data_IF_392641992400
#
_entry.id   IF_392641992400
#
_cell.length_a   1.000
_cell.length_b   1.000
_cell.length_c   1.000
_cell.angle_alpha   90.00
_cell.angle_beta   90.00
_cell.angle_gamma   90.00
#
_symmetry.space_group_name_H-M   'P 1'
#
loop_
_entity.id
_entity.type
_entity.pdbx_description
1 polymer ?
#
# COMPACT_ATOMS: atom_id res chain seq x y z
N UNK A 1 -2.57 -9.68 30.91
CA UNK A 1 -1.41 -9.70 30.36
C UNK A 1 -1.27 -9.51 29.29
N UNK A 2 -0.26 -8.18 29.09
CA UNK A 2 0.00 -7.37 28.71
C UNK A 2 0.95 -7.79 27.43
N UNK A 3 0.71 -7.68 25.63
CA UNK A 3 1.52 -8.42 25.02
C UNK A 3 3.01 -8.49 24.66
N UNK A 4 3.60 -9.43 24.69
CA UNK A 4 5.33 -8.95 24.57
C UNK A 4 5.57 -8.05 23.34
N UNK A 5 6.23 -7.04 23.27
CA UNK A 5 6.69 -5.66 23.00
C UNK A 5 7.82 -6.53 22.25
N UNK A 6 7.38 -6.80 20.90
CA UNK A 6 8.50 -6.94 19.86
C UNK A 6 8.94 -5.97 19.55
N UNK A 7 10.72 -5.94 19.38
CA UNK A 7 11.44 -4.81 19.36
C UNK A 7 11.25 -4.04 17.74
N UNK A 8 10.17 -4.13 17.45
CA UNK A 8 10.47 -3.41 16.18
C UNK A 8 9.48 -2.21 16.56
N UNK A 9 10.29 -1.39 15.09
CA UNK A 9 9.74 0.05 15.43
C UNK A 9 8.34 -0.09 15.10
N UNK A 10 7.33 1.07 15.57
CA UNK A 10 6.16 1.19 15.23
C UNK A 10 5.62 1.70 14.26
N UNK A 11 4.65 0.82 13.16
CA UNK A 11 4.33 1.68 12.32
C UNK A 11 3.16 2.31 12.10
N UNK A 12 2.60 2.55 13.36
CA UNK A 12 1.50 3.47 13.71
C UNK A 12 2.29 5.13 14.54
N UNK A 13 1.77 6.06 14.03
CA UNK A 13 2.36 7.06 14.20
C UNK A 13 0.87 8.37 14.30
N UNK A 14 1.30 9.15 15.33
CA UNK A 14 0.80 10.44 15.51
C UNK A 14 1.54 11.74 15.17
N UNK A 15 0.83 11.99 14.21
CA UNK A 15 1.20 13.42 12.97
C UNK A 15 0.15 14.77 13.27
N UNK A 16 0.65 15.94 13.49
CA UNK A 16 -0.42 17.10 13.40
C UNK A 16 0.07 17.55 12.13
N UNK A 17 -1.43 17.98 11.71
CA UNK A 17 -0.72 18.71 10.36
C UNK A 17 -2.07 19.74 9.96
N UNK A 18 -1.42 20.86 9.94
CA UNK A 18 -2.24 21.71 9.15
C UNK A 18 -2.60 22.14 7.80
N UNK A 19 -4.05 22.38 7.09
CA UNK A 19 -4.05 22.34 5.80
C UNK A 19 -4.74 23.61 5.69
N UNK A 20 -4.34 24.70 4.51
CA UNK A 20 -5.36 25.48 3.96
C UNK A 20 -6.48 25.20 3.72
N UNK A 21 -7.49 25.40 3.98
CA UNK A 21 -8.79 24.50 3.57
C UNK A 21 -9.80 25.41 2.70
N UNK A 22 -10.71 25.06 1.89
CA UNK A 22 -11.97 26.04 2.00
C UNK A 22 -13.04 25.24 2.02
N UNK A 23 -13.78 26.45 2.37
CA UNK A 23 -15.58 25.97 2.60
C UNK A 23 -16.36 26.54 1.76
N UNK A 24 -17.20 25.54 1.60
CA UNK A 24 -18.89 26.17 1.03
C UNK A 24 -19.34 26.92 2.12
N UNK A 25 -20.25 28.35 1.29
CA UNK A 25 -20.76 29.26 1.80
C UNK A 25 -21.82 28.81 2.34
N UNK A 26 -22.72 27.83 1.98
CA UNK A 26 -23.57 27.16 2.66
C UNK A 26 -23.42 26.80 4.01
N UNK A 27 -22.03 26.30 4.96
CA UNK A 27 -21.68 25.80 5.90
C UNK A 27 -21.28 26.51 6.99
N UNK A 28 -21.53 28.18 6.63
CA UNK A 28 -20.66 29.21 7.26
C UNK A 28 -21.20 29.26 8.53
N UNK A 29 -22.59 28.77 8.85
CA UNK A 29 -23.41 28.14 10.32
C UNK A 29 -22.56 27.48 11.04
N UNK A 30 -21.79 26.36 10.34
CA UNK A 30 -21.04 25.57 10.98
C UNK A 30 -20.13 24.81 10.56
N UNK A 31 -18.82 25.76 10.37
CA UNK A 31 -17.40 25.21 9.70
C UNK A 31 -16.95 24.16 10.18
N UNK A 32 -17.02 23.86 11.46
CA UNK A 32 -16.35 22.75 12.03
C UNK A 32 -16.97 21.58 11.65
N UNK A 33 -18.31 21.21 11.51
CA UNK A 33 -18.33 20.04 10.89
C UNK A 33 -18.28 19.99 9.66
N UNK A 34 -18.29 20.93 8.74
CA UNK A 34 -18.21 21.26 7.41
C UNK A 34 -16.70 20.85 7.26
N UNK A 35 -15.87 21.45 7.64
CA UNK A 35 -14.40 20.80 7.50
C UNK A 35 -14.15 19.55 7.92
N UNK A 36 -14.71 19.16 8.84
CA UNK A 36 -14.53 17.94 9.17
C UNK A 36 -15.52 16.38 8.21
N UNK A 37 -16.57 17.13 7.62
CA UNK A 37 -17.64 16.21 6.77
C UNK A 37 -16.44 16.26 5.75
N UNK A 38 -15.99 17.21 4.91
CA UNK A 38 -15.64 17.89 3.46
C UNK A 38 -14.36 17.77 2.96
N UNK A 39 -13.37 17.57 4.21
CA UNK A 39 -11.88 17.87 4.38
C UNK A 39 -11.57 16.52 4.95
N UNK A 40 -11.54 16.42 6.05
CA UNK A 40 -10.71 15.10 7.07
C UNK A 40 -11.59 14.00 6.81
N UNK A 41 -12.06 13.98 7.30
CA UNK A 41 -13.28 12.65 6.80
C UNK A 41 -13.23 11.69 5.88
N UNK A 42 -13.54 12.76 4.40
CA UNK A 42 -12.76 11.68 3.24
C UNK A 42 -10.94 11.39 3.16
N UNK A 43 -10.41 12.04 4.30
CA UNK A 43 -9.06 10.96 4.20
C UNK A 43 -8.91 9.63 4.95
N UNK A 44 -9.87 9.01 5.84
CA UNK A 44 -10.06 8.25 6.65
C UNK A 44 -10.18 7.16 5.45
N UNK A 45 -8.95 6.33 5.52
CA UNK A 45 -8.71 4.98 4.80
C UNK A 45 -8.00 5.16 3.77
N UNK A 46 -7.52 6.51 3.20
CA UNK A 46 -7.08 6.96 2.23
C UNK A 46 -5.47 7.15 2.43
N UNK A 47 -4.35 6.85 1.58
CA UNK A 47 -3.31 7.50 1.39
C UNK A 47 -2.60 9.03 1.39
N UNK A 48 -2.34 9.45 2.24
CA UNK A 48 -2.34 10.86 2.36
C UNK A 48 -1.14 11.22 2.26
N UNK A 49 -0.28 11.59 1.35
CA UNK A 49 1.35 12.17 0.78
C UNK A 49 1.76 13.06 1.49
N UNK A 50 1.03 14.14 2.52
CA UNK A 50 1.73 14.92 3.22
C UNK A 50 2.53 13.90 4.55
N UNK A 51 1.60 12.90 5.22
CA UNK A 51 1.70 12.34 5.95
C UNK A 51 2.40 10.95 6.13
N UNK A 52 2.84 10.54 4.61
CA UNK A 52 3.34 9.27 4.35
C UNK A 52 3.13 7.80 4.81
N UNK A 53 1.70 7.95 4.34
CA UNK A 53 0.91 6.56 5.11
C UNK A 53 -0.60 6.88 5.15
N UNK A 54 -1.37 5.79 5.48
CA UNK A 54 -3.12 5.75 5.65
C UNK A 54 -3.51 6.19 6.61
N UNK A 55 -4.24 7.25 6.69
CA UNK A 55 -5.15 7.89 7.65
C UNK A 55 -5.96 6.79 8.19
N UNK A 56 -5.92 6.68 9.48
CA UNK A 56 -6.86 5.44 10.27
C UNK A 56 -8.07 6.56 11.06
N UNK A 57 -7.49 7.26 11.52
CA UNK A 57 -7.96 8.37 12.67
C UNK A 57 -7.62 9.73 12.89
N UNK A 58 -8.47 10.60 12.45
CA UNK A 58 -8.28 11.96 13.21
C UNK A 58 -8.55 12.97 14.56
N UNK A 59 -8.19 13.54 15.56
CA UNK A 59 -8.71 13.55 16.12
C UNK A 59 -7.63 15.74 16.72
N UNK A 60 -8.72 16.23 17.66
CA UNK A 60 -7.88 17.67 18.37
C UNK A 60 -8.07 18.49 16.57
N UNK A 61 -9.21 18.48 16.02
CA UNK A 61 -9.72 19.86 15.18
C UNK A 61 -9.33 20.94 15.61
N UNK A 62 -8.91 21.97 15.13
CA UNK A 62 -8.66 23.03 15.45
C UNK A 62 -8.38 23.85 14.42
N UNK A 63 -9.24 24.93 14.22
CA UNK A 63 -9.72 26.30 12.80
C UNK A 63 -9.27 27.33 13.13
N UNK A 64 -8.20 28.19 12.66
CA UNK A 64 -7.38 29.06 13.13
C UNK A 64 -7.75 30.13 11.68
N UNK A 65 -7.86 31.54 11.63
CA UNK A 65 -7.68 32.52 10.70
C UNK A 65 -6.03 32.12 9.95
N UNK A 66 -5.74 32.27 11.01
CA UNK A 66 -3.65 32.28 11.23
C UNK A 66 -3.13 31.30 10.86
N UNK A 67 -1.90 31.10 9.91
CA UNK A 67 -1.53 30.03 9.40
C UNK A 67 -0.53 29.48 11.13
N UNK A 68 -0.64 27.91 11.08
CA UNK A 68 0.16 27.48 12.72
C UNK A 68 1.57 28.36 12.23
N UNK A 69 1.71 28.57 13.60
CA UNK A 69 3.49 28.88 14.35
C UNK A 69 4.14 27.61 13.73
N UNK A 70 5.15 27.63 12.68
CA UNK A 70 6.32 26.48 12.92
C UNK A 70 6.95 26.60 14.03
N UNK A 71 7.06 25.60 14.24
CA UNK A 71 8.15 25.88 15.99
C UNK A 71 9.56 26.04 15.08
N UNK A 72 9.40 27.49 15.31
CA UNK A 72 11.13 27.42 15.12
C UNK A 72 12.13 27.15 15.80
N UNK A 73 13.32 25.92 14.99
CA UNK A 73 14.35 25.82 15.91
C UNK A 73 14.92 27.18 16.17
N UNK A 74 15.00 27.16 17.72
CA UNK A 74 16.17 27.81 18.52
C UNK A 74 16.67 29.38 17.63
N UNK A 75 15.28 30.42 17.58
CA UNK A 75 16.19 31.78 17.18
C UNK A 75 15.59 32.35 18.57
N UNK A 76 16.74 32.33 19.47
CA UNK A 76 16.55 33.30 20.48
C UNK A 76 16.29 34.83 20.08
N UNK A 77 14.87 35.40 20.02
CA UNK A 77 14.60 36.87 19.93
C UNK A 77 13.68 36.58 21.51
N UNK A 78 14.47 36.94 22.31
CA UNK A 78 12.94 37.01 23.83
C UNK A 78 12.65 38.31 23.30
N UNK A 79 11.12 38.77 23.18
CA UNK A 79 10.54 40.18 23.30
C UNK A 79 9.55 39.54 24.60
N UNK A 80 9.68 40.49 25.67
CA UNK A 80 9.20 39.72 26.70
C UNK A 80 7.60 40.44 26.32
N UNK A 81 6.70 39.59 26.52
CA UNK A 81 5.32 39.96 26.74
C UNK A 81 5.20 38.73 27.43
N UNK A 82 5.32 39.57 28.78
CA UNK A 82 4.80 38.27 30.20
C UNK A 82 3.31 37.57 30.17
N UNK A 83 2.96 36.58 30.02
CA UNK A 83 3.11 35.44 31.41
C UNK A 83 2.19 36.29 32.13
N UNK A 84 0.75 36.58 32.23
CA UNK A 84 0.20 36.03 33.79
C UNK A 84 -0.83 34.69 33.10
N UNK A 85 -0.30 33.22 33.45
CA UNK A 85 -1.23 32.50 33.95
C UNK A 85 -1.33 32.23 35.40
N UNK A 86 -2.45 33.33 36.13
CA UNK A 86 -3.68 32.62 36.74
C UNK A 86 -4.47 31.75 36.42
N UNK A 87 -4.31 30.45 37.11
CA UNK A 87 -4.82 29.05 36.53
C UNK A 87 -6.15 29.67 37.23
N UNK A 88 -7.08 29.73 36.34
CA UNK A 88 -8.76 30.65 36.93
C UNK A 88 -9.28 29.95 35.53
N UNK A 89 -9.96 28.66 36.23
CA UNK A 89 -11.65 28.12 35.98
C UNK A 89 -12.02 28.99 35.64
N UNK A 90 -11.94 29.85 34.59
CA UNK A 90 -12.97 30.58 33.68
C UNK A 90 -12.87 30.06 32.34
N UNK A 91 -13.52 29.73 31.59
CA UNK A 91 -14.03 29.79 30.00
C UNK A 91 -14.36 31.03 29.46
N UNK A 92 -13.21 31.58 29.29
CA UNK A 92 -12.84 32.87 28.53
C UNK A 92 -13.88 32.55 27.27
N UNK A 93 -15.37 33.31 26.86
CA UNK A 93 -15.89 33.03 25.72
C UNK A 93 -14.77 32.67 24.59
N UNK A 94 -14.75 31.20 23.61
CA UNK A 94 -13.92 31.17 22.56
C UNK A 94 -14.36 32.45 21.52
N UNK A 95 -13.00 33.18 20.94
CA UNK A 95 -13.51 34.20 20.72
C UNK A 95 -14.06 33.77 18.84
N UNK A 96 -14.50 34.64 18.37
CA UNK A 96 -15.15 34.13 17.09
C UNK A 96 -14.40 33.63 16.25
N UNK A 97 -14.47 32.91 15.71
CA UNK A 97 -13.35 32.95 14.46
C UNK A 97 -13.60 33.28 12.80
N UNK A 98 -12.76 34.84 12.71
CA UNK A 98 -13.02 35.18 11.11
C UNK A 98 -12.55 34.56 10.46
N UNK A 99 -13.64 34.62 9.35
CA UNK A 99 -12.76 33.83 7.88
C UNK A 99 -12.75 34.98 7.09
N UNK A 100 -11.83 34.95 6.58
CA UNK A 100 -11.81 35.96 5.54
C UNK A 100 -11.57 35.57 4.09
N UNK A 101 -12.64 36.40 3.41
CA UNK A 101 -13.34 36.28 1.82
C UNK A 101 -12.30 36.82 0.87
N UNK A 102 -11.79 37.05 -0.17
CA UNK A 102 -11.01 37.60 -1.45
C UNK A 102 -12.24 37.80 -2.60
N UNK A 103 -12.55 39.00 -2.88
CA UNK A 103 -12.86 39.81 -3.82
C UNK A 103 -14.49 38.65 -4.10
N UNK A 104 -14.64 38.54 -5.01
CA UNK A 104 -15.91 37.84 -5.07
C UNK A 104 -15.79 36.25 -5.27
N UNK A 105 -14.56 35.36 -4.60
CA UNK A 105 -15.15 34.03 -4.65
C UNK A 105 -16.16 34.16 -3.00
N UNK A 106 -17.14 33.56 -3.35
CA UNK A 106 -18.04 33.13 -2.05
C UNK A 106 -17.25 31.92 -1.12
N UNK A 107 -16.54 31.40 -1.19
CA UNK A 107 -16.13 30.41 -0.22
C UNK A 107 -14.90 30.79 0.60
N UNK A 108 -14.75 30.95 1.47
CA UNK A 108 -14.03 31.65 2.32
C UNK A 108 -12.96 30.74 2.71
N UNK A 109 -11.28 30.70 3.02
CA UNK A 109 -10.52 30.09 3.42
C UNK A 109 -10.02 29.84 5.15
N UNK A 110 -9.86 28.58 5.17
CA UNK A 110 -9.59 28.52 7.01
C UNK A 110 -8.08 27.78 7.26
N UNK A 111 -7.64 27.67 8.30
CA UNK A 111 -6.71 27.18 8.85
C UNK A 111 -7.39 25.42 9.24
N UNK A 112 -7.00 24.54 8.39
CA UNK A 112 -7.52 23.11 9.85
C UNK A 112 -6.20 22.59 10.12
N UNK A 113 -5.94 22.46 11.13
CA UNK A 113 -5.61 21.75 12.05
C UNK A 113 -5.65 20.64 12.71
N UNK A 114 -5.17 19.33 12.43
CA UNK A 114 -5.63 18.06 13.27
C UNK A 114 -4.71 16.94 13.62
N UNK A 115 -4.93 16.19 14.53
CA UNK A 115 -3.98 15.09 14.83
C UNK A 115 -4.41 14.47 14.25
N UNK A 116 -3.68 13.01 13.38
CA UNK A 116 -3.98 12.33 12.57
C UNK A 116 -3.43 10.76 13.04
N UNK A 117 -4.19 9.77 13.40
CA UNK A 117 -3.24 8.26 13.55
C UNK A 117 -2.95 7.89 12.25
N UNK A 118 -1.85 7.81 11.74
CA UNK A 118 -1.19 7.52 10.47
C UNK A 118 -0.72 6.15 10.79
N UNK A 119 -0.82 5.04 9.74
CA UNK A 119 -0.09 4.00 9.47
C UNK A 119 0.58 3.82 8.32
N UNK A 120 1.83 3.73 8.72
CA UNK A 120 3.14 4.09 7.56
C UNK A 120 4.20 2.71 7.34
N UNK A 121 3.33 1.73 6.38
CA UNK A 121 4.13 0.79 5.78
C UNK A 121 5.10 0.94 5.46
N UNK A 122 6.82 0.81 5.84
CA UNK A 122 7.94 0.66 5.44
C UNK A 122 8.40 -0.93 4.95
N UNK A 123 9.57 -0.33 4.08
CA UNK A 123 10.02 -1.55 3.53
C UNK A 123 10.40 -2.60 4.10
N UNK A 124 10.86 -3.84 4.44
CA UNK A 124 11.06 -4.75 5.64
C UNK A 124 10.57 -4.58 6.79
N UNK A 125 9.89 -4.08 7.24
CA UNK A 125 8.99 -4.24 8.59
C UNK A 125 8.15 -5.43 8.17
N UNK A 126 8.14 -6.25 9.58
CA UNK A 126 7.38 -7.52 9.32
C UNK A 126 5.44 -7.16 10.20
N UNK A 127 4.76 -7.83 9.62
CA UNK A 127 3.33 -7.58 9.64
C UNK A 127 2.51 -8.88 9.64
N UNK A 128 1.50 -8.98 11.09
CA UNK A 128 0.49 -10.36 11.09
C UNK A 128 -0.82 -9.97 10.61
N UNK A 129 -0.62 -10.87 9.17
CA UNK A 129 -1.70 -10.44 8.14
C UNK A 129 -2.51 -11.89 8.10
N UNK A 130 -3.76 -11.81 7.80
CA UNK A 130 -4.95 -12.97 7.86
C UNK A 130 -5.21 -13.74 6.37
N UNK A 131 -4.73 -14.83 6.25
CA UNK A 131 -4.88 -15.29 4.78
C UNK A 131 -6.79 -15.42 4.14
N UNK A 132 -6.35 -14.79 2.90
CA UNK A 132 -8.14 -14.45 2.83
C UNK A 132 -8.33 -14.94 1.18
N UNK A 133 -7.66 -15.31 0.58
CA UNK A 133 -7.53 -15.60 -1.01
C UNK A 133 -6.59 -16.21 -1.20
N UNK A 134 -6.55 -17.28 -2.15
CA UNK A 134 -5.59 -17.99 -2.47
C UNK A 134 -5.64 -18.74 -3.91
N UNK A 135 -4.46 -18.47 -4.61
CA UNK A 135 -3.93 -18.53 -6.02
C UNK A 135 -2.83 -19.69 -6.28
N UNK A 136 -2.41 -20.38 -7.20
CA UNK A 136 -1.37 -20.87 -7.80
C UNK A 136 -0.40 -19.69 -7.90
N UNK A 137 -0.55 -18.74 -8.00
CA UNK A 137 0.32 -17.74 -8.17
C UNK A 137 0.73 -16.82 -7.30
N UNK A 138 -0.14 -16.37 -6.32
CA UNK A 138 -0.22 -15.67 -5.12
C UNK A 138 -0.87 -15.89 -4.30
N UNK A 139 -0.74 -15.39 -3.02
CA UNK A 139 -1.57 -15.55 -1.74
C UNK A 139 -1.94 -14.29 -1.59
N UNK A 140 -3.04 -13.56 -1.44
CA UNK A 140 -3.82 -12.36 -0.75
C UNK A 140 -3.80 -12.45 0.79
N UNK A 141 -3.19 -11.88 1.38
CA UNK A 141 -3.93 -11.69 3.12
C UNK A 141 -4.04 -10.27 3.00
N UNK A 142 -5.26 -9.96 4.54
CA UNK A 142 -5.56 -8.65 5.10
C UNK A 142 -4.74 -8.46 6.43
N UNK A 143 -4.09 -7.61 5.84
CA UNK A 143 -3.71 -7.12 7.58
C UNK A 143 -4.69 -6.09 7.86
N UNK A 144 -5.01 -5.98 9.48
CA UNK A 144 -5.70 -5.25 9.98
C UNK A 144 -7.72 -5.46 9.29
N UNK A 145 -7.76 -6.58 8.93
CA UNK A 145 -8.89 -6.81 8.06
C UNK A 145 -9.12 -6.31 6.86
N UNK A 146 -8.25 -5.32 7.04
CA UNK A 146 -8.85 -4.02 5.76
C UNK A 146 -7.61 -4.00 4.63
N UNK A 147 -6.33 -3.72 4.76
CA UNK A 147 -5.19 -3.39 3.88
C UNK A 147 -4.86 -4.54 2.85
N UNK A 148 -5.26 -4.93 2.33
CA UNK A 148 -4.99 -6.05 1.20
C UNK A 148 -3.18 -6.51 0.92
N UNK A 149 -2.63 -7.49 1.07
CA UNK A 149 -1.45 -7.97 1.12
C UNK A 149 -1.08 -8.91 0.28
N UNK A 150 -0.67 -9.01 -0.72
CA UNK A 150 -0.04 -9.98 -1.66
C UNK A 150 1.39 -10.54 -1.63
N UNK A 151 1.13 -11.86 -1.76
CA UNK A 151 2.86 -12.84 -1.46
C UNK A 151 2.45 -13.23 -2.87
N UNK A 152 3.70 -12.99 -3.83
CA UNK A 152 3.83 -13.97 -4.96
C UNK A 152 4.15 -15.37 -4.80
N UNK A 153 4.10 -15.89 -5.61
CA UNK A 153 4.18 -17.47 -5.11
C UNK A 153 6.33 -17.76 -5.36
N UNK A 154 6.99 -16.42 -6.02
CA UNK A 154 8.14 -16.61 -6.07
C UNK A 154 8.81 -16.10 -4.86
N UNK A 155 8.15 -15.22 -3.59
CA UNK A 155 8.50 -14.79 -2.66
C UNK A 155 7.81 -15.57 -1.73
N UNK A 156 7.30 -16.99 -1.68
CA UNK A 156 7.22 -18.25 -0.97
C UNK A 156 8.05 -18.69 -0.85
N UNK A 157 8.25 -19.65 0.27
CA UNK A 157 9.64 -20.79 0.74
C UNK A 157 9.53 -21.59 -0.36
N UNK A 158 10.97 -22.18 -0.73
CA UNK A 158 10.81 -23.58 -2.08
C UNK A 158 10.22 -24.87 -1.40
N UNK A 159 9.66 -24.86 -0.44
CA UNK A 159 8.68 -26.32 0.00
C UNK A 159 7.61 -26.31 0.49
N UNK A 160 7.32 -24.88 0.10
CA UNK A 160 5.58 -24.84 -0.48
C UNK A 160 5.22 -25.91 -1.49
N UNK A 161 4.29 -26.41 -1.81
CA UNK A 161 3.43 -26.69 -2.61
C UNK A 161 2.00 -26.40 -2.75
N UNK A 162 1.21 -26.26 -4.00
CA UNK A 162 0.14 -25.87 -4.47
C UNK A 162 -0.94 -26.91 -4.77
N UNK A 163 -1.82 -27.51 -4.09
CA UNK A 163 -2.33 -28.47 -4.27
C UNK A 163 -3.91 -27.79 -4.42
N UNK A 164 -4.08 -28.59 -6.08
CA UNK A 164 -5.40 -28.23 -6.61
C UNK A 164 -6.39 -29.56 -6.31
N UNK A 165 -7.60 -28.73 -6.03
CA UNK A 165 -9.01 -30.03 -5.55
C UNK A 165 -9.21 -30.45 -7.03
N UNK A 166 -8.12 -31.91 -7.74
CA UNK A 166 -8.65 -32.35 -8.57
C UNK A 166 -9.64 -33.76 -8.67
N UNK A 167 -11.30 -33.30 -8.67
CA UNK A 167 -11.59 -34.41 -9.31
C UNK A 167 -12.41 -34.27 -10.72
N UNK A 168 -11.71 -34.16 -12.09
CA UNK A 168 -12.34 -34.95 -13.25
C UNK A 168 -13.81 -34.66 -13.67
N UNK A 169 -14.24 -33.04 -13.68
CA UNK A 169 -15.34 -32.86 -13.96
C UNK A 169 -14.93 -31.13 -14.57
N UNK A 170 -14.25 -31.01 -15.86
CA UNK A 170 -14.28 -29.99 -16.44
C UNK A 170 -15.66 -29.27 -16.76
N UNK A 171 -16.15 -28.40 -15.40
CA UNK A 171 -17.53 -27.98 -16.29
C UNK A 171 -16.99 -26.89 -16.64
N UNK A 172 -17.86 -26.94 -17.95
CA UNK A 172 -17.29 -25.87 -18.84
C UNK A 172 -18.67 -24.71 -18.45
N UNK A 173 -18.26 -23.54 -17.84
CA UNK A 173 -18.99 -22.77 -17.44
C UNK A 173 -20.09 -22.50 -19.06
N UNK A 174 -20.96 -21.82 -18.68
CA UNK A 174 -21.71 -21.55 -19.82
C UNK A 174 -21.20 -20.29 -20.35
N UNK A 175 -20.10 -19.61 -20.30
CA UNK A 175 -19.69 -18.57 -20.84
C UNK A 175 -18.07 -19.04 -21.49
N UNK A 176 -18.09 -20.70 -21.33
CA UNK A 176 -16.83 -20.86 -21.74
C UNK A 176 -15.25 -20.71 -21.38
N UNK A 177 -15.37 -20.11 -20.52
CA UNK A 177 -14.06 -19.62 -19.75
C UNK A 177 -14.24 -21.00 -18.31
N UNK A 178 -12.72 -21.43 -18.19
CA UNK A 178 -12.56 -21.54 -17.37
C UNK A 178 -12.52 -21.64 -15.90
N UNK A 179 -13.34 -22.21 -14.63
CA UNK A 179 -12.96 -22.08 -13.32
C UNK A 179 -12.23 -22.17 -12.78
N UNK A 180 -10.77 -21.31 -11.89
CA UNK A 180 -9.96 -21.82 -11.67
C UNK A 180 -11.16 -22.48 -10.00
N UNK A 181 -11.00 -23.86 -10.19
CA UNK A 181 -11.65 -24.75 -9.10
C UNK A 181 -10.58 -24.52 -7.98
N UNK A 182 -11.10 -24.32 -7.02
CA UNK A 182 -10.10 -23.60 -5.87
C UNK A 182 -9.05 -24.75 -5.26
N UNK A 183 -8.24 -24.04 -4.99
CA UNK A 183 -7.00 -24.99 -4.35
C UNK A 183 -6.38 -23.98 -3.07
N UNK A 184 -5.11 -24.85 -2.98
CA UNK A 184 -4.67 -23.98 -1.35
C UNK A 184 -3.33 -24.67 -1.20
N UNK A 185 -2.40 -23.78 -0.71
CA UNK A 185 -0.79 -24.17 -0.30
C UNK A 185 -0.96 -25.45 0.65
N UNK A 186 0.63 -25.59 0.32
CA UNK A 186 0.64 -26.58 1.56
C UNK A 186 2.32 -26.25 1.89
N UNK A 187 2.76 -26.34 3.16
CA UNK A 187 3.75 -26.01 3.85
C UNK A 187 4.57 -27.29 3.89
N UNK A 188 6.01 -26.90 4.39
CA UNK A 188 7.05 -28.19 4.23
C UNK A 188 6.30 -28.97 5.69
N UNK A 189 5.67 -28.93 6.49
CA UNK A 189 5.00 -29.58 7.68
C UNK A 189 3.65 -30.51 6.63
N UNK A 190 3.21 -29.93 5.86
CA UNK A 190 1.93 -31.33 5.00
C UNK A 190 1.20 -30.06 5.61
N UNK A 191 1.16 -29.11 6.38
CA UNK A 191 -0.40 -28.45 6.70
C UNK A 191 -0.57 -27.50 5.60
N UNK A 192 -2.16 -27.34 5.79
CA UNK A 192 -2.86 -25.96 4.55
C UNK A 192 -2.45 -25.01 5.37
N UNK A 193 -2.10 -23.87 4.90
CA UNK A 193 -1.70 -22.46 5.32
C UNK A 193 -2.53 -22.12 4.72
N UNK A 194 -3.04 -21.90 6.58
CA UNK A 194 -4.53 -20.71 6.59
C UNK A 194 -3.94 -20.12 7.95
N UNK A 195 -5.21 -19.05 8.08
CA UNK A 195 -4.87 -18.27 9.51
C UNK A 195 -4.00 -17.21 9.10
N UNK A 196 -2.97 -16.59 10.88
CA UNK A 196 -2.31 -15.31 10.17
C UNK A 196 -0.84 -15.89 9.99
N UNK A 197 -0.70 -15.09 9.34
CA UNK A 197 1.42 -15.49 8.67
C UNK A 197 1.71 -14.02 9.18
N UNK A 198 2.88 -14.17 9.15
CA UNK A 198 4.01 -13.06 9.99
C UNK A 198 4.78 -13.00 8.49
N UNK A 199 4.35 -11.71 7.76
CA UNK A 199 5.00 -11.33 5.98
C UNK A 199 5.62 -10.13 6.51
N UNK A 200 6.84 -10.32 5.56
CA UNK A 200 7.60 -9.35 5.66
C UNK A 200 7.22 -8.18 4.85
N UNK A 201 7.44 -6.98 4.52
CA UNK A 201 6.99 -5.62 3.66
C UNK A 201 7.78 -5.65 2.63
N UNK A 202 7.95 -6.25 1.57
CA UNK A 202 9.04 -6.03 -0.27
C UNK A 202 8.83 -4.96 -0.48
N UNK A 203 7.75 -4.51 -0.67
CA UNK A 203 7.05 -3.35 -1.36
C UNK A 203 6.05 -2.85 -1.33
N UNK A 204 6.35 -1.21 -1.59
CA UNK A 204 4.67 -0.43 -1.02
C UNK A 204 4.62 0.33 -1.88
N UNK A 205 3.57 0.25 -3.03
CA UNK A 205 3.12 1.01 -3.60
C UNK A 205 1.86 1.93 -3.50
N UNK A 206 2.09 3.66 -3.04
CA UNK A 206 1.42 4.20 -2.45
C UNK A 206 1.20 5.02 -3.51
N UNK A 207 1.41 5.02 -5.05
CA UNK A 207 1.35 6.02 -5.88
C UNK A 207 -0.51 6.21 -6.22
N UNK A 208 -0.89 7.42 -5.46
CA UNK A 208 -2.09 8.22 -6.06
C UNK A 208 -2.35 8.58 -7.24
N UNK A 209 -0.81 9.18 -8.10
CA UNK A 209 -0.71 9.59 -9.47
C UNK A 209 -1.45 9.34 -10.63
N UNK A 210 -2.38 8.18 -10.59
CA UNK A 210 -3.31 7.54 -11.15
C UNK A 210 -2.24 7.25 -12.62
N UNK A 211 -1.30 7.11 -12.24
CA UNK A 211 0.26 6.31 -13.36
C UNK A 211 0.18 5.00 -13.14
N UNK A 212 -0.05 4.05 -12.05
CA UNK A 212 0.04 3.17 -11.55
C UNK A 212 -1.06 2.45 -12.41
N UNK A 213 -0.94 1.03 -12.41
CA UNK A 213 -1.91 0.09 -13.05
C UNK A 213 -3.12 0.16 -11.61
N UNK A 214 -3.92 0.86 -11.77
CA UNK A 214 -4.70 0.27 -10.43
C UNK A 214 -5.20 2.16 -9.98
N UNK A 215 -6.28 1.62 -9.66
CA UNK A 215 -7.20 2.81 -9.42
C UNK A 215 -6.69 3.48 -7.73
N UNK A 216 -6.18 4.28 -7.57
CA UNK A 216 -5.76 4.99 -5.80
C UNK A 216 -5.86 4.34 -4.77
N UNK A 217 -5.55 2.96 -4.69
CA UNK A 217 -5.40 1.72 -3.62
C UNK A 217 -3.84 1.64 -3.18
N UNK A 218 -3.71 2.13 -1.86
CA UNK A 218 -2.48 1.34 -1.72
C UNK A 218 -2.37 0.10 -1.55
N UNK A 219 -0.96 -0.57 -2.69
CA UNK A 219 -0.45 -1.49 -2.65
C UNK A 219 0.71 -2.00 -1.87
N UNK A 220 0.35 -3.47 -1.21
CA UNK A 220 1.10 -3.86 -0.35
C UNK A 220 1.93 -5.46 -1.02
N UNK A 221 3.15 -5.27 -1.47
CA UNK A 221 3.91 -6.69 -1.71
C UNK A 221 4.51 -7.05 -0.85
N UNK A 222 4.37 -8.49 -0.41
CA UNK A 222 4.65 -9.36 0.78
C UNK A 222 5.72 -10.24 0.20
N UNK A 223 6.27 -10.81 1.12
CA UNK A 223 7.33 -11.57 1.54
C UNK A 223 8.05 -12.09 2.25
N UNK A 224 7.74 -14.34 2.13
CA UNK A 224 8.22 -15.30 3.52
C UNK A 224 9.77 -15.49 3.23
N UNK A 225 10.38 -15.20 2.26
CA UNK A 225 11.85 -15.12 2.22
C UNK A 225 12.73 -13.97 2.49
N UNK A 226 14.14 -14.46 2.54
CA UNK A 226 14.85 -12.88 2.48
C UNK A 226 14.89 -12.83 1.18
N UNK A 227 15.72 -11.57 1.11
CA UNK A 227 15.80 -10.45 0.13
C UNK A 227 16.90 -11.46 -0.77
N UNK A 228 18.09 -11.76 0.04
CA UNK A 228 19.02 -12.55 -1.14
C UNK A 228 18.59 -13.55 -1.73
N UNK A 229 17.96 -14.46 -1.17
CA UNK A 229 16.95 -16.01 -1.67
C UNK A 229 16.00 -15.21 -2.87
N UNK A 230 15.07 -14.17 -2.63
CA UNK A 230 14.81 -14.31 -4.05
C UNK A 230 15.38 -13.50 -5.25
N UNK A 231 16.77 -12.77 -4.72
CA UNK A 231 17.46 -12.10 -5.85
C UNK A 231 18.08 -13.56 -6.56
N UNK A 232 18.93 -14.38 -5.21
CA UNK A 232 19.10 -15.54 -5.91
C UNK A 232 18.08 -16.72 -6.81
N UNK A 233 17.10 -16.73 -6.26
CA UNK A 233 16.10 -17.39 -7.06
C UNK A 233 15.75 -16.55 -8.33
N UNK A 234 15.79 -15.35 -8.29
CA UNK A 234 15.63 -14.92 -9.37
C UNK A 234 16.39 -14.59 -11.10
N UNK A 235 17.63 -14.92 -10.22
CA UNK A 235 19.33 -14.80 -10.92
C UNK A 235 18.86 -16.63 -11.71
N UNK A 236 19.19 -17.37 -11.27
CA UNK A 236 18.95 -18.86 -11.40
C UNK A 236 17.78 -19.19 -12.57
N UNK A 237 16.46 -18.66 -11.84
CA UNK A 237 15.80 -18.89 -13.19
C UNK A 237 16.32 -18.08 -14.39
N UNK A 238 16.66 -16.81 -14.46
CA UNK A 238 17.03 -16.18 -15.34
C UNK A 238 18.04 -16.81 -16.61
N UNK A 239 19.18 -17.22 -15.44
CA UNK A 239 20.02 -18.14 -15.67
C UNK A 239 19.92 -19.32 -17.11
N UNK A 240 18.73 -20.05 -15.99
CA UNK A 240 18.19 -21.11 -16.78
C UNK A 240 17.18 -21.12 -18.05
N UNK A 241 16.47 -19.79 -18.21
CA UNK A 241 15.69 -18.94 -19.52
C UNK A 241 16.43 -18.83 -20.27
N UNK A 242 18.01 -18.39 -20.30
CA UNK A 242 18.80 -18.03 -21.52
C UNK A 242 19.41 -18.95 -21.68
N UNK A 243 19.69 -20.27 -20.98
CA UNK A 243 20.47 -21.49 -21.10
C UNK A 243 19.30 -22.25 -22.31
N UNK A 244 18.29 -22.22 -21.99
CA UNK A 244 16.90 -23.05 -22.42
C UNK A 244 16.73 -22.22 -23.88
N UNK A 245 16.72 -21.02 -24.10
CA UNK A 245 16.70 -20.05 -25.36
C UNK A 245 17.82 -20.99 -26.45
N UNK A 246 18.75 -20.79 -25.98
CA UNK A 246 20.53 -20.48 -26.02
C UNK A 246 20.25 -22.15 -26.88
N UNK A 247 19.62 -22.89 -26.07
CA UNK A 247 19.56 -24.50 -26.73
C UNK A 247 18.37 -24.30 -28.00
N UNK A 248 17.68 -24.32 -27.49
CA UNK A 248 16.22 -23.90 -28.54
C UNK A 248 17.22 -22.86 -30.28
N UNK A 249 17.84 -22.01 -30.05
CA UNK A 249 18.41 -21.41 -31.13
C UNK A 249 19.39 -22.50 -32.13
N UNK A 250 20.11 -23.35 -30.96
CA UNK A 250 21.03 -24.14 -31.52
C UNK A 250 20.66 -25.17 -32.19
N UNK A 251 19.31 -25.92 -31.93
CA UNK A 251 18.66 -26.92 -32.74
C UNK A 251 17.74 -26.65 -33.94
N UNK A 252 17.81 -25.28 -33.62
CA UNK A 252 17.19 -24.79 -35.17
C UNK A 252 18.33 -24.76 -36.52
N UNK A 253 19.33 -24.00 -36.67
CA UNK A 253 20.66 -23.90 -36.91
C UNK A 253 21.41 -25.17 -37.53
N UNK A 254 20.87 -26.53 -36.91
CA UNK A 254 21.39 -27.55 -37.46
C UNK A 254 20.48 -28.40 -38.34
N UNK A 255 19.65 -27.87 -38.46
CA UNK A 255 18.18 -28.37 -39.26
C UNK A 255 18.50 -28.60 -40.85
N UNK A 256 18.94 -26.99 -41.72
CA UNK A 256 18.70 -27.00 -43.02
C UNK A 256 19.94 -27.54 -44.09
N UNK A 257 20.68 -28.61 -43.71
CA UNK A 257 21.70 -28.78 -44.75
C UNK A 257 20.88 -30.26 -45.62
N UNK A 258 20.41 -29.50 -47.00
CA UNK A 258 19.62 -30.16 -47.71
C UNK A 258 20.89 -30.23 -48.61
N UNK A 259 21.12 -31.80 -48.72
CA UNK A 259 22.21 -32.34 -50.10
C UNK A 259 21.21 -32.18 -51.49
N UNK A 260 21.98 -31.42 -52.16
CA UNK A 260 22.17 -31.56 -53.34
C UNK A 260 22.89 -32.49 -54.32
N UNK A 261 22.13 -33.65 -55.04
CA UNK A 261 22.29 -34.70 -55.71
C UNK A 261 22.03 -34.01 -56.91
N UNK A 262 23.52 -33.67 -57.33
CA UNK A 262 23.91 -33.22 -58.59
C UNK A 262 23.40 -34.59 -60.20
N UNK A 263 22.52 -35.08 -60.15
CA UNK A 263 22.27 -35.85 -61.22
C UNK A 263 22.51 -35.36 -62.38
N UNK A 264 23.83 -35.81 -63.22
CA UNK A 264 24.09 -35.57 -64.80
C UNK A 264 23.19 -36.55 -65.50
N UNK A 265 22.73 -35.62 -66.61
CA UNK A 265 21.68 -35.45 -67.38
C UNK A 265 23.13 -36.46 -68.95
N UNK A 266 22.31 -37.80 -69.05
CA UNK A 266 23.21 -38.18 -70.67
C UNK A 266 22.01 -38.41 -71.49
N UNK A 267 22.89 -38.18 -72.96
CA UNK A 267 21.90 -38.61 -73.82
C UNK A 267 21.14 -39.57 -74.08
N UNK A 268 19.87 -39.86 -75.22
CA UNK A 268 19.53 -40.14 -76.05
C UNK A 268 18.10 -40.17 -76.22
#
# INVERSE_FOLDING_TARGET
>A
MAPEQSEEASLFHSERISQYVCIPASCLSDPFSAVCATVLSPLLLTYFPPAKGVILAYDDVELSSTPPSVPETASKSRSKRARNESRSDKAEPAEPLLLRHVDEYAAPFVWATASFLVWRPVQNAYVHAHVTDQAKTHITLAYLNTFPVSILASCMPSDWSWHSQETGKMKRAWDGRLSDEGGWWVNDFGDKVEGDLRVRIRDVDGRMDGKGKGKGFLRIDGSLISEEEIKANAAQKRARKTIALRTQTAGQTNGDVMEIDSGSGSDD
#
